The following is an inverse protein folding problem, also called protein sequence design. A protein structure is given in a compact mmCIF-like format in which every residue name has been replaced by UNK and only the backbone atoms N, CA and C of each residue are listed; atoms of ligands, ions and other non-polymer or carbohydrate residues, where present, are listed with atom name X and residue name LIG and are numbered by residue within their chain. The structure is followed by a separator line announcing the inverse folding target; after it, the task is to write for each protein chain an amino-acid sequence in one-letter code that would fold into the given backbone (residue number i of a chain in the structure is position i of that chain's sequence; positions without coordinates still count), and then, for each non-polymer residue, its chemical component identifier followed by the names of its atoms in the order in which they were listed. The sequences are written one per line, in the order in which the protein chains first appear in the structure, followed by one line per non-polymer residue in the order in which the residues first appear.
data_IF_309908569087
#
_entry.id   IF_309908569087
#
_cell.length_a   1.000
_cell.length_b   1.000
_cell.length_c   1.000
_cell.angle_alpha   90.00
_cell.angle_beta   90.00
_cell.angle_gamma   90.00
#
_symmetry.space_group_name_H-M   'P 1'
#
loop_
_entity.id
_entity.type
_entity.pdbx_description
1 polymer ?
#
# COMPACT_ATOMS: atom_id res chain seq x y z
N UNK A 1 -5.41 -4.66 -17.72
CA UNK A 1 -6.05 -3.57 -16.51
C UNK A 1 -5.30 -2.57 -15.67
N UNK A 2 -5.55 -1.64 -16.35
CA UNK A 2 -4.90 -1.05 -14.90
C UNK A 2 -5.38 -1.00 -13.18
N UNK A 3 -4.59 -1.01 -12.64
CA UNK A 3 -4.32 -1.06 -11.22
C UNK A 3 -4.30 0.47 -10.65
N UNK A 4 -5.25 1.21 -9.88
CA UNK A 4 -5.08 2.39 -9.52
C UNK A 4 -4.13 2.68 -8.33
N UNK A 5 -3.30 3.27 -8.16
CA UNK A 5 -2.50 3.28 -7.20
C UNK A 5 -1.29 4.32 -7.67
N UNK A 6 -0.54 4.89 -6.85
CA UNK A 6 0.74 5.30 -6.87
C UNK A 6 1.59 4.96 -5.80
N UNK A 7 2.55 4.81 -6.75
CA UNK A 7 4.13 4.48 -5.68
C UNK A 7 4.42 4.74 -4.39
N UNK A 8 4.33 3.68 -3.54
CA UNK A 8 4.76 3.98 -2.52
C UNK A 8 5.94 4.97 -2.02
N UNK A 9 6.00 6.16 -1.13
CA UNK A 9 6.72 6.61 -0.59
C UNK A 9 7.78 6.21 0.63
N UNK A 10 9.50 6.46 0.26
CA UNK A 10 10.19 5.75 1.57
C UNK A 10 9.51 5.65 2.79
N UNK A 11 8.86 6.50 3.04
CA UNK A 11 7.70 6.21 4.75
C UNK A 11 7.05 5.07 4.94
N UNK A 12 6.25 4.98 3.65
CA UNK A 12 5.47 4.62 3.47
C UNK A 12 5.90 2.61 3.35
N UNK A 13 6.78 2.62 2.51
CA UNK A 13 7.82 1.54 2.38
C UNK A 13 8.08 0.88 3.96
N UNK A 14 8.98 1.80 4.42
CA UNK A 14 9.43 1.00 5.75
C UNK A 14 8.37 0.98 6.54
N UNK A 15 6.63 1.23 6.47
CA UNK A 15 5.70 1.44 7.73
C UNK A 15 5.67 -0.15 7.18
N UNK A 16 5.49 -0.32 5.44
CA UNK A 16 4.61 -1.40 5.55
C UNK A 16 6.08 -2.64 5.73
N UNK A 17 7.24 -2.38 5.53
CA UNK A 17 8.55 -3.50 5.86
C UNK A 17 8.24 -4.05 7.52
N UNK A 18 7.83 -2.65 8.68
CA UNK A 18 7.96 -3.24 9.61
C UNK A 18 7.02 -3.79 10.10
N UNK A 19 5.77 -3.86 9.55
CA UNK A 19 4.58 -5.19 9.56
C UNK A 19 4.97 -6.32 8.92
N UNK A 20 5.92 -6.39 8.42
CA UNK A 20 6.36 -7.81 7.11
C UNK A 20 5.49 -7.75 6.15
N UNK A 21 5.04 -6.77 5.84
CA UNK A 21 4.12 -6.98 4.59
C UNK A 21 5.35 -6.62 3.36
N UNK A 22 5.00 -6.95 2.29
CA UNK A 22 6.29 -6.91 0.83
C UNK A 22 5.53 -5.50 0.49
N UNK A 23 6.01 -4.58 0.23
CA UNK A 23 5.59 -3.60 0.07
C UNK A 23 5.99 -3.35 -1.56
N UNK A 24 6.66 -4.03 -2.50
CA UNK A 24 6.80 -4.07 -3.77
C UNK A 24 5.18 -4.30 -4.56
N UNK A 25 4.54 -5.54 -4.00
CA UNK A 25 2.96 -5.76 -4.08
C UNK A 25 2.20 -5.00 -3.93
N UNK A 26 2.48 -3.99 -3.51
CA UNK A 26 1.36 -2.78 -3.60
C UNK A 26 1.59 -1.37 -3.63
N UNK A 27 0.29 -0.93 -4.16
CA UNK A 27 0.77 0.68 -4.56
C UNK A 27 -0.27 1.49 -3.59
N UNK A 28 -0.01 2.71 -3.32
CA UNK A 28 -0.71 2.98 -2.50
C UNK A 28 -2.02 3.94 -2.87
N UNK A 29 -3.24 3.92 -2.73
CA UNK A 29 -4.64 4.25 -3.34
C UNK A 29 -4.60 5.48 -2.73
N UNK A 30 -4.57 5.66 -0.92
CA UNK A 30 -4.92 6.54 -0.30
C UNK A 30 -4.20 6.96 0.75
N UNK A 31 -3.69 7.73 1.56
CA UNK A 31 -3.28 7.81 2.61
C UNK A 31 -3.49 8.85 3.98
N UNK A 32 -4.32 8.33 5.02
CA UNK A 32 -4.70 8.97 6.09
C UNK A 32 -4.08 8.63 6.90
N UNK A 33 -4.45 9.95 8.43
CA UNK A 33 -3.41 9.93 9.50
C UNK A 33 -3.44 8.26 9.98
N UNK A 34 -4.53 7.68 9.76
CA UNK A 34 -4.23 6.59 10.88
C UNK A 34 -4.33 5.67 9.76
N UNK A 35 -4.88 5.57 8.89
CA UNK A 35 -4.71 4.11 7.88
C UNK A 35 -3.75 4.79 6.56
N UNK A 36 -3.83 3.75 5.70
CA UNK A 36 -3.31 3.83 4.28
C UNK A 36 -4.09 2.57 3.53
N UNK A 37 -4.96 2.99 2.67
CA UNK A 37 -5.77 2.34 1.37
C UNK A 37 -4.14 1.80 0.29
N UNK A 38 -4.20 0.42 0.57
CA UNK A 38 -3.08 0.00 -0.74
C UNK A 38 -4.29 -1.44 -1.64
N UNK A 39 -3.56 -0.81 -3.21
CA UNK A 39 -3.76 -2.37 -3.87
C UNK A 39 -2.82 -2.91 -4.39
N UNK A 40 -3.47 -4.87 -4.38
CA UNK A 40 -1.89 -5.28 -4.43
C UNK A 40 -2.33 -5.64 -6.17
N UNK A 41 -0.96 -5.12 -6.68
CA UNK A 41 -0.69 -4.52 -8.07
C UNK A 41 -0.90 -5.69 -8.72
N UNK A 42 -0.67 -7.31 -7.76
CA UNK A 42 -0.35 -8.21 -9.04
C UNK A 42 -2.42 -8.75 -8.89
N UNK A 43 -2.83 -9.12 -8.23
CA UNK A 43 -4.60 -9.42 -8.58
C UNK A 43 -5.40 -8.15 -7.91
N UNK A 44 -5.01 -7.10 -7.76
CA UNK A 44 -5.90 -6.00 -7.90
C UNK A 44 -6.74 -5.63 -6.65
N UNK A 45 -6.64 -6.38 -5.67
CA UNK A 45 -7.56 -6.58 -4.64
C UNK A 45 -6.81 -5.34 -3.74
N UNK A 46 -8.30 -4.59 -3.40
CA UNK A 46 -7.72 -3.42 -2.33
C UNK A 46 -7.74 -3.82 -0.61
N UNK A 47 -7.00 -3.36 -0.11
CA UNK A 47 -7.11 -3.54 1.27
C UNK A 47 -6.61 -2.30 2.12
N UNK A 48 -7.45 -2.28 3.26
CA UNK A 48 -6.49 -1.55 4.16
C UNK A 48 -6.08 -1.52 5.65
N UNK A 49 -4.92 -0.74 5.39
CA UNK A 49 -3.86 -1.05 6.24
C UNK A 49 -3.95 -0.04 7.32
N UNK A 50 -4.29 -0.50 8.46
CA UNK A 50 -4.39 0.74 9.73
C UNK A 50 -2.61 1.16 10.37
N UNK A 51 -2.26 2.07 10.20
CA UNK A 51 -0.76 2.27 10.89
C UNK A 51 -0.50 2.54 12.22
#
# INVERSE_FOLDING_TARGET
MKVRGKKLTRKQKETLSAQGWDFRLYLCVRDGPDFMELVNRTTGKYIMFKK
#
